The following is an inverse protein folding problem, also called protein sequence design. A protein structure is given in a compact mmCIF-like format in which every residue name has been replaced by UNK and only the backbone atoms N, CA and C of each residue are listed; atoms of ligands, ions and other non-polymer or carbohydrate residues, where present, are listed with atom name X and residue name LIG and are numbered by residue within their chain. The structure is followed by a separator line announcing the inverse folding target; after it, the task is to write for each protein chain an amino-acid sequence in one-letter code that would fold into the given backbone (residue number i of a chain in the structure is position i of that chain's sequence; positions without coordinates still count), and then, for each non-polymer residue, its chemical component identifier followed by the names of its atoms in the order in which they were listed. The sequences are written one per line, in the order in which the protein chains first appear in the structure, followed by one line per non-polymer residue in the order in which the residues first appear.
data_IF_904461841809
#
_entry.id   IF_904461841809
#
_cell.length_a   1.000
_cell.length_b   1.000
_cell.length_c   1.000
_cell.angle_alpha   90.00
_cell.angle_beta   90.00
_cell.angle_gamma   90.00
#
_symmetry.space_group_name_H-M   'P 1'
#
loop_
_entity.id
_entity.type
_entity.pdbx_description
1 polymer ?
#
# COMPACT_ATOMS: atom_id res chain seq x y z
N UNK A 1 -15.20 14.10 -39.25
CA UNK A 1 -15.37 13.91 -38.37
C UNK A 1 -15.15 12.75 -37.81
N UNK A 2 -14.59 11.81 -38.20
CA UNK A 2 -14.08 10.27 -38.59
C UNK A 2 -12.66 10.22 -37.98
N UNK A 3 -11.77 11.09 -38.29
CA UNK A 3 -10.34 10.83 -38.35
C UNK A 3 -9.85 11.58 -36.83
N UNK A 4 -10.60 12.54 -36.48
CA UNK A 4 -10.33 13.62 -34.93
C UNK A 4 -10.81 12.48 -33.97
N UNK A 5 -12.22 11.80 -34.10
CA UNK A 5 -12.57 10.67 -32.94
C UNK A 5 -11.61 9.36 -33.02
N UNK A 6 -10.99 9.22 -34.30
CA UNK A 6 -10.03 8.36 -34.36
C UNK A 6 -8.30 8.56 -33.54
N UNK A 7 -8.09 9.38 -33.83
CA UNK A 7 -7.33 10.36 -32.79
C UNK A 7 -7.20 10.37 -31.29
N UNK A 8 -7.95 10.60 -31.31
CA UNK A 8 -8.64 11.03 -29.95
C UNK A 8 -8.70 9.82 -28.84
N UNK A 9 -9.21 8.24 -29.63
CA UNK A 9 -9.49 7.20 -29.18
C UNK A 9 -7.99 6.68 -28.89
N UNK A 10 -7.11 7.08 -29.46
CA UNK A 10 -5.48 6.48 -29.54
C UNK A 10 -4.89 7.06 -28.36
N UNK A 11 -5.39 8.31 -28.28
CA UNK A 11 -5.01 9.61 -27.43
C UNK A 11 -5.32 8.70 -25.89
N UNK A 12 -6.40 8.65 -25.58
CA UNK A 12 -6.84 7.90 -24.71
C UNK A 12 -6.57 6.16 -23.98
N UNK A 13 -6.14 5.44 -25.10
CA UNK A 13 -5.27 4.19 -25.23
C UNK A 13 -4.18 4.41 -24.72
N UNK A 14 -3.37 5.31 -25.15
CA UNK A 14 -2.19 5.56 -24.46
C UNK A 14 -1.97 5.99 -23.53
N UNK A 15 -2.17 7.08 -23.23
CA UNK A 15 -2.98 8.03 -21.52
C UNK A 15 -3.09 6.39 -20.41
N UNK A 16 -4.35 5.22 -20.96
CA UNK A 16 -4.45 4.69 -19.91
C UNK A 16 -3.57 3.80 -19.68
N UNK A 17 -3.12 3.47 -21.12
CA UNK A 17 -1.93 2.65 -20.94
C UNK A 17 -1.05 3.26 -19.73
N UNK A 18 -0.14 3.80 -19.87
CA UNK A 18 0.70 4.76 -19.63
C UNK A 18 0.69 4.64 -17.61
N UNK A 19 -1.05 5.23 -17.80
CA UNK A 19 -1.41 5.05 -16.50
C UNK A 19 -1.31 3.92 -15.79
N UNK A 20 -1.70 2.46 -16.57
CA UNK A 20 -1.65 1.37 -15.78
C UNK A 20 -0.38 0.92 -15.83
N UNK A 21 0.88 1.13 -16.56
CA UNK A 21 1.92 0.40 -16.34
C UNK A 21 2.74 0.97 -15.53
N UNK A 22 2.25 2.49 -14.76
CA UNK A 22 3.20 3.14 -13.86
C UNK A 22 2.62 2.49 -12.34
N UNK A 23 1.26 2.79 -12.62
CA UNK A 23 0.28 1.67 -11.31
C UNK A 23 1.12 0.03 -11.52
N UNK A 24 1.10 -0.46 -12.00
CA UNK A 24 1.59 -1.77 -12.25
C UNK A 24 2.96 -1.38 -11.93
N UNK A 25 3.99 -1.13 -11.77
CA UNK A 25 5.63 -1.30 -12.03
C UNK A 25 5.56 -0.48 -10.35
N UNK A 26 4.97 0.45 -10.05
CA UNK A 26 4.95 0.48 -7.81
C UNK A 26 4.56 -0.18 -7.68
N UNK A 27 3.27 -1.46 -7.59
CA UNK A 27 2.56 -2.15 -7.51
C UNK A 27 3.31 -3.64 -7.40
N UNK A 28 4.15 -3.53 -8.77
CA UNK A 28 5.37 -4.84 -8.04
C UNK A 28 6.55 -4.68 -7.06
N UNK A 29 6.79 -3.30 -7.32
CA UNK A 29 8.13 -2.91 -6.65
C UNK A 29 7.59 -3.04 -4.84
N UNK A 30 6.37 -2.93 -4.78
CA UNK A 30 5.63 -2.76 -3.22
C UNK A 30 5.86 -4.31 -2.91
N UNK A 31 4.80 -5.27 -3.93
CA UNK A 31 5.29 -6.48 -3.34
C UNK A 31 6.51 -6.83 -3.25
N UNK A 32 7.95 -6.69 -4.02
CA UNK A 32 9.15 -7.22 -3.97
C UNK A 32 9.45 -6.15 -2.29
N UNK A 33 8.86 -5.51 -1.89
CA UNK A 33 9.59 -4.94 -0.29
C UNK A 33 9.24 -5.81 0.66
N UNK A 34 10.20 -5.11 1.81
CA UNK A 34 9.80 -5.70 2.98
C UNK A 34 9.43 -4.88 4.00
N UNK A 35 8.92 -4.74 5.11
CA UNK A 35 8.62 -3.40 6.18
C UNK A 35 8.99 -4.38 7.38
N UNK A 36 9.68 -4.07 8.84
CA UNK A 36 10.01 -4.04 9.91
C UNK A 36 10.77 -3.16 10.37
N UNK A 37 8.95 -1.99 11.12
CA UNK A 37 9.87 -1.11 11.50
C UNK A 37 8.47 -0.93 12.88
N UNK A 38 9.40 0.10 14.06
CA UNK A 38 7.79 0.08 14.30
C UNK A 38 7.59 2.06 14.25
N UNK A 39 6.29 1.81 14.70
CA UNK A 39 5.80 3.08 14.11
C UNK A 39 6.36 4.48 15.54
N UNK A 40 6.46 5.34 15.03
CA UNK A 40 6.85 6.44 15.77
C UNK A 40 5.50 7.24 15.62
N UNK A 41 5.04 7.67 14.53
CA UNK A 41 4.12 8.81 14.29
C UNK A 41 3.17 8.44 12.89
N UNK A 42 2.56 8.62 13.40
CA UNK A 42 0.81 8.51 12.13
C UNK A 42 0.95 9.86 11.76
N UNK A 43 0.26 10.27 10.03
CA UNK A 43 0.23 11.76 9.69
C UNK A 43 -1.05 10.77 8.82
N UNK A 44 -2.23 11.91 8.67
CA UNK A 44 -3.66 11.47 7.93
C UNK A 44 -3.74 12.97 6.79
N UNK A 45 -3.67 12.05 5.27
CA UNK A 45 -3.93 13.05 4.67
C UNK A 45 -5.39 13.79 4.42
N UNK A 46 -5.93 14.38 3.31
CA UNK A 46 -7.06 15.55 3.70
C UNK A 46 -8.38 14.14 3.02
N UNK A 47 -7.79 12.92 2.74
CA UNK A 47 -8.97 11.71 2.44
C UNK A 47 -8.95 10.70 3.38
N UNK A 48 -8.42 10.62 4.14
CA UNK A 48 -8.27 10.17 5.48
C UNK A 48 -7.07 9.10 5.63
N UNK A 49 -6.10 9.32 4.86
CA UNK A 49 -5.21 7.88 4.23
C UNK A 49 -4.28 8.16 4.89
N UNK A 50 -3.54 6.98 5.55
CA UNK A 50 -2.80 7.11 6.89
C UNK A 50 -1.15 6.98 6.49
N UNK A 51 -0.10 7.47 6.86
CA UNK A 51 1.31 7.25 6.40
C UNK A 51 1.85 7.10 7.42
N UNK A 52 2.94 6.02 7.69
CA UNK A 52 2.96 5.76 9.47
C UNK A 52 4.61 6.49 8.94
N UNK A 53 5.34 6.48 10.21
CA UNK A 53 6.93 6.83 10.03
C UNK A 53 7.60 5.91 11.15
N UNK A 54 8.69 5.86 10.78
CA UNK A 54 9.50 4.87 11.81
C UNK A 54 10.26 5.86 12.63
N UNK A 55 10.96 5.59 13.61
CA UNK A 55 12.24 6.39 14.21
C UNK A 55 13.09 7.21 13.93
N UNK A 56 13.56 6.80 12.45
CA UNK A 56 14.28 7.72 11.61
C UNK A 56 13.55 8.58 10.65
N UNK A 57 12.01 9.06 11.25
CA UNK A 57 11.21 9.98 10.65
C UNK A 57 11.00 9.75 8.96
N UNK A 58 11.55 8.25 8.37
CA UNK A 58 11.14 7.94 7.24
C UNK A 58 9.25 7.27 7.07
N UNK A 59 8.39 8.42 6.00
CA UNK A 59 7.55 7.61 6.06
C UNK A 59 7.59 6.62 4.61
N UNK A 60 6.41 5.84 4.93
CA UNK A 60 5.65 5.31 4.29
C UNK A 60 4.80 5.26 4.40
N UNK A 61 4.15 5.42 2.77
CA UNK A 61 2.78 5.23 1.85
C UNK A 61 2.96 4.18 1.23
N UNK A 62 1.54 3.47 1.63
CA UNK A 62 1.70 2.41 0.96
C UNK A 62 0.86 2.72 -0.37
N UNK A 63 1.40 1.71 -2.14
CA UNK A 63 0.88 1.78 -3.07
C UNK A 63 -0.42 0.83 -3.02
N UNK A 64 0.04 -0.71 -2.24
CA UNK A 64 -0.98 -1.57 -2.45
C UNK A 64 -2.11 -1.84 -1.36
N UNK A 65 -1.86 -1.14 0.09
CA UNK A 65 -1.81 -1.42 1.00
C UNK A 65 -2.85 0.06 1.35
N UNK A 66 -4.05 0.04 2.05
CA UNK A 66 -4.37 1.27 2.25
C UNK A 66 -5.16 1.01 3.56
N UNK A 67 -4.46 1.63 4.76
CA UNK A 67 -4.87 2.34 5.75
C UNK A 67 -5.61 3.61 5.65
N UNK A 68 -6.79 3.56 6.54
CA UNK A 68 -7.65 4.54 6.97
C UNK A 68 -7.60 5.14 8.05
N UNK A 69 -7.72 6.47 8.68
CA UNK A 69 -8.15 6.77 9.81
C UNK A 69 -9.90 6.54 10.19
N UNK A 70 -10.52 5.53 9.40
CA UNK A 70 -11.94 5.44 9.48
C UNK A 70 -11.30 4.04 9.87
N UNK A 71 -10.88 3.30 9.99
CA UNK A 71 -10.36 1.75 9.90
C UNK A 71 -10.71 1.63 11.93
N UNK A 72 -11.76 1.08 11.81
CA UNK A 72 -12.23 0.74 13.61
C UNK A 72 -11.31 0.41 14.76
N UNK A 73 -10.01 0.06 14.23
CA UNK A 73 -9.36 -0.20 14.87
C UNK A 73 -8.28 0.18 15.73
N UNK A 74 -7.76 1.40 14.93
CA UNK A 74 -6.83 2.87 15.37
C UNK A 74 -5.78 2.21 15.84
N UNK A 75 -4.94 2.63 15.11
CA UNK A 75 -3.09 2.60 14.78
C UNK A 75 -2.72 3.49 15.57
N UNK A 76 -1.71 2.92 16.35
CA UNK A 76 -0.81 4.05 17.69
C UNK A 76 0.75 4.07 16.96
N UNK A 77 1.57 5.03 17.72
CA UNK A 77 2.48 4.99 18.14
C UNK A 77 3.38 4.00 19.12
N UNK A 78 4.08 3.21 18.63
CA UNK A 78 4.34 2.39 19.54
C UNK A 78 4.23 0.51 18.40
N UNK A 79 3.08 0.42 17.75
CA UNK A 79 2.63 -0.90 16.97
C UNK A 79 3.81 -1.05 15.99
N UNK A 80 4.21 -2.36 15.74
CA UNK A 80 4.78 -2.69 14.93
C UNK A 80 4.53 -3.20 13.44
N UNK A 81 4.72 -2.83 12.45
CA UNK A 81 4.48 -2.78 11.20
C UNK A 81 5.10 -3.84 10.68
N UNK A 82 4.81 -5.21 10.19
CA UNK A 82 5.67 -6.10 9.09
C UNK A 82 5.05 -6.60 8.38
N UNK A 83 5.93 -6.73 7.20
CA UNK A 83 5.39 -7.32 5.89
C UNK A 83 6.45 -8.58 5.35
N UNK A 84 6.60 -9.78 4.78
CA UNK A 84 7.53 -10.33 4.22
C UNK A 84 7.97 -9.63 2.67
N UNK A 85 8.76 -9.76 2.24
CA UNK A 85 8.76 -9.73 0.57
C UNK A 85 8.27 -10.76 -0.33
N UNK A 86 7.38 -10.33 -1.35
CA UNK A 86 6.41 -11.32 -1.47
C UNK A 86 5.19 -11.36 -0.94
N UNK A 87 4.77 -10.72 0.59
CA UNK A 87 3.55 -11.05 1.33
C UNK A 87 2.65 -10.59 0.49
N UNK A 88 1.62 -10.82 0.15
CA UNK A 88 0.42 -10.21 -0.01
C UNK A 88 -0.31 -9.44 1.14
N UNK A 89 0.39 -9.40 2.17
CA UNK A 89 -0.38 -9.22 3.34
C UNK A 89 0.62 -8.13 3.69
N UNK A 90 0.09 -7.03 5.06
CA UNK A 90 0.94 -5.99 5.99
C UNK A 90 0.25 -6.54 6.77
N UNK A 91 1.05 -6.84 8.45
CA UNK A 91 0.76 -7.26 9.46
C UNK A 91 0.93 -5.93 10.44
N UNK A 92 -0.11 -5.25 11.22
CA UNK A 92 0.34 -4.32 12.28
C UNK A 92 -0.20 -5.11 13.41
N UNK A 93 1.04 -5.33 14.02
CA UNK A 93 1.17 -5.79 15.56
C UNK A 93 1.25 -4.80 16.82
N UNK A 94 0.29 -4.97 17.60
CA UNK A 94 0.88 -4.27 18.76
C UNK A 94 1.47 -4.67 20.40
N UNK A 95 2.13 -4.46 21.14
CA UNK A 95 2.80 -4.91 22.33
C UNK A 95 1.68 -4.98 23.42
N UNK A 96 1.69 -5.97 23.70
CA UNK A 96 0.71 -6.81 25.03
C UNK A 96 1.89 -7.77 25.87
N UNK A 97 2.22 -7.09 26.79
CA UNK A 97 3.37 -7.13 27.77
C UNK A 97 4.78 -7.26 27.36
N UNK A 98 5.64 -8.60 26.68
CA UNK A 98 6.58 -8.40 26.65
C UNK A 98 6.54 -9.09 25.27
N UNK A 99 5.57 -9.00 24.36
CA UNK A 99 5.59 -9.41 22.72
C UNK A 99 4.27 -8.28 22.16
N UNK A 100 4.96 -8.78 20.86
CA UNK A 100 4.10 -7.99 19.76
C UNK A 100 3.19 -9.13 19.37
N UNK A 101 1.99 -8.61 19.21
CA UNK A 101 0.75 -9.86 18.77
C UNK A 101 0.13 -8.94 17.71
N UNK A 102 -0.58 -9.83 16.67
CA UNK A 102 -0.67 -9.44 15.84
C UNK A 102 -2.27 -8.41 15.77
N UNK A 103 -2.23 -7.80 15.63
CA UNK A 103 -3.61 -6.63 15.96
C UNK A 103 -4.59 -6.27 14.49
N UNK A 104 -4.03 -6.13 13.35
CA UNK A 104 -4.54 -6.45 12.41
C UNK A 104 -4.08 -6.67 11.23
N UNK A 105 -4.29 -7.33 10.34
CA UNK A 105 -3.63 -7.45 8.84
C UNK A 105 -4.44 -6.85 7.81
N UNK A 106 -3.71 -6.20 7.17
CA UNK A 106 -4.09 -5.99 5.62
C UNK A 106 -3.88 -6.54 4.20
N UNK A 107 -4.63 -7.11 3.61
CA UNK A 107 -4.18 -7.56 2.19
C UNK A 107 -4.52 -6.79 1.30
N UNK A 108 -3.39 -6.95 0.42
CA UNK A 108 -3.56 -6.23 -0.52
C UNK A 108 -5.04 -5.83 -1.46
N UNK A 109 -4.87 -4.42 -1.99
CA UNK A 109 -5.84 -4.19 -2.58
C UNK A 109 -5.51 -5.05 -4.46
N UNK A 110 -6.87 -5.61 -5.20
CA UNK A 110 -6.52 -6.49 -5.89
C UNK A 110 -6.39 -6.09 -7.54
N UNK A 111 -5.64 -5.12 -7.36
CA UNK A 111 -4.71 -3.87 -8.29
C UNK A 111 -3.34 -5.13 -9.00
N UNK A 112 -3.11 -5.56 -8.31
CA UNK A 112 -1.59 -6.25 -8.63
C UNK A 112 -2.27 -7.80 -9.07
N UNK A 113 -0.91 -8.49 -9.69
CA UNK A 113 -1.60 -9.63 -10.15
C UNK A 113 -0.87 -10.31 -8.99
N UNK A 114 -1.04 -10.91 -8.18
CA UNK A 114 -1.08 -11.74 -7.00
C UNK A 114 -1.31 -13.20 -7.46
N UNK A 115 -2.35 -13.13 -8.41
CA UNK A 115 -2.42 -14.56 -8.70
C UNK A 115 -1.35 -14.99 -10.27
N UNK A 116 -0.71 -14.76 -10.32
CA UNK A 116 0.38 -15.25 -11.27
C UNK A 116 1.44 -16.06 -10.89
N UNK A 117 1.29 -16.21 -9.12
CA UNK A 117 2.17 -17.10 -8.37
C UNK A 117 1.40 -17.22 -7.22
N UNK A 118 0.53 -18.35 -7.80
CA UNK A 118 -0.08 -19.22 -6.55
C UNK A 118 1.19 -20.56 -6.48
N UNK A 119 1.59 -19.97 -5.25
CA UNK A 119 2.50 -21.14 -4.82
C UNK A 119 1.85 -22.31 -4.17
#
# INVERSE_FOLDING_TARGET
MKGNVFKLFIFFIVVFGFVFSNVFIKSRKEYTKSYDFIISRIESDAKGYLTFYDSLNTGYSFTSFRFNEFDKQGFLAGDKVFKDKFSKNVNISRKKGNEYKIFFTQEANGMIPFCLYAY
#
